data_IF_809293351923
#
_entry.id   IF_809293351923
#
_cell.length_a   1.000
_cell.length_b   1.000
_cell.length_c   1.000
_cell.angle_alpha   90.00
_cell.angle_beta   90.00
_cell.angle_gamma   90.00
#
_symmetry.space_group_name_H-M   'P 1'
#
loop_
_entity.id
_entity.type
_entity.pdbx_description
1 polymer ?
#
# COMPACT_ATOMS: atom_id res chain seq x y z
N UNK A 1 -4.19 -20.70 -37.43
CA UNK A 1 -4.77 -19.28 -36.66
C UNK A 1 -3.56 -18.46 -36.42
N UNK A 2 -3.79 -17.63 -36.46
CA UNK A 2 -2.82 -16.16 -36.47
C UNK A 2 -2.44 -15.98 -34.90
N UNK A 3 -1.45 -17.01 -34.02
CA UNK A 3 -1.31 -16.76 -32.91
C UNK A 3 -0.37 -15.62 -32.54
N UNK A 4 -0.71 -14.46 -31.07
CA UNK A 4 0.41 -13.50 -31.01
C UNK A 4 1.17 -14.10 -30.02
N UNK A 5 2.34 -13.86 -29.61
CA UNK A 5 3.29 -14.03 -28.97
C UNK A 5 2.97 -14.60 -26.98
N UNK A 6 1.94 -13.52 -26.90
CA UNK A 6 0.90 -13.71 -25.74
C UNK A 6 0.04 -14.64 -25.71
N UNK A 7 -0.31 -15.33 -26.85
CA UNK A 7 -1.26 -16.60 -27.09
C UNK A 7 -0.51 -17.91 -27.05
N UNK A 8 0.73 -17.69 -27.74
CA UNK A 8 1.68 -19.11 -27.59
C UNK A 8 1.62 -19.39 -26.27
N UNK A 9 2.85 -18.22 -25.36
CA UNK A 9 2.67 -18.18 -24.05
C UNK A 9 1.58 -18.94 -23.02
N UNK A 10 0.47 -18.13 -23.42
CA UNK A 10 -0.42 -19.09 -22.71
C UNK A 10 -0.22 -20.74 -22.88
N UNK A 11 -0.41 -20.82 -23.93
CA UNK A 11 -0.16 -22.25 -24.73
C UNK A 11 0.28 -22.83 -24.02
N UNK A 12 1.72 -22.39 -23.95
CA UNK A 12 3.06 -22.74 -23.31
C UNK A 12 2.76 -23.23 -21.56
N UNK A 13 2.11 -22.47 -20.88
CA UNK A 13 1.57 -22.24 -19.73
C UNK A 13 0.67 -23.50 -19.71
N UNK A 14 -0.44 -23.32 -20.65
CA UNK A 14 -1.10 -24.74 -20.12
C UNK A 14 -0.83 -25.95 -20.49
N UNK A 15 0.44 -26.48 -21.50
CA UNK A 15 0.74 -27.17 -21.71
C UNK A 15 1.73 -27.86 -20.37
N UNK A 16 2.23 -26.82 -19.73
CA UNK A 16 3.15 -27.33 -18.61
C UNK A 16 2.37 -27.61 -17.12
N UNK A 17 0.64 -26.78 -17.22
CA UNK A 17 -0.27 -27.16 -16.37
C UNK A 17 -0.81 -28.34 -16.78
N UNK A 18 -1.30 -28.84 -17.64
CA UNK A 18 -1.40 -30.49 -17.60
C UNK A 18 -0.57 -31.32 -17.60
N UNK A 19 0.80 -31.09 -18.04
CA UNK A 19 1.98 -32.25 -17.77
C UNK A 19 1.82 -32.20 -15.75
N UNK A 20 1.87 -31.15 -15.11
CA UNK A 20 1.25 -31.09 -13.54
C UNK A 20 0.12 -32.06 -12.92
N UNK A 21 -1.19 -31.69 -13.84
CA UNK A 21 -2.42 -32.30 -13.63
C UNK A 21 -2.15 -33.90 -14.14
N UNK A 22 -1.21 -34.39 -14.57
CA UNK A 22 -1.10 -35.42 -15.20
C UNK A 22 0.20 -36.11 -13.88
N UNK A 23 0.63 -35.87 -13.80
CA UNK A 23 1.68 -36.17 -12.76
C UNK A 23 0.85 -36.60 -11.36
N UNK A 24 0.40 -35.04 -11.00
CA UNK A 24 -0.77 -34.92 -9.44
C UNK A 24 -1.52 -36.59 -9.81
N UNK A 25 -2.09 -37.02 -11.03
CA UNK A 25 -3.27 -37.69 -10.82
C UNK A 25 -2.90 -39.50 -11.04
N UNK A 26 -1.26 -39.38 -11.04
CA UNK A 26 -0.15 -40.08 -10.80
C UNK A 26 -0.03 -40.68 -9.05
N UNK A 27 -0.62 -39.75 -8.25
CA UNK A 27 0.08 -39.81 -7.32
C UNK A 27 1.49 -38.34 -6.63
N UNK A 28 1.64 -38.34 -7.63
CA UNK A 28 2.95 -37.58 -7.50
C UNK A 28 2.82 -35.95 -6.76
N UNK A 29 3.78 -35.57 -6.01
CA UNK A 29 3.48 -34.35 -5.29
C UNK A 29 4.43 -33.33 -6.40
N UNK A 30 3.64 -31.87 -6.18
CA UNK A 30 4.14 -31.00 -7.72
C UNK A 30 5.54 -30.57 -6.99
N UNK A 31 6.74 -29.89 -7.72
CA UNK A 31 7.57 -29.28 -8.03
C UNK A 31 7.06 -27.58 -7.88
N UNK A 32 8.36 -26.85 -7.53
CA UNK A 32 7.66 -25.28 -7.83
C UNK A 32 6.99 -25.14 -9.06
N UNK A 33 7.79 -25.10 -10.67
CA UNK A 33 7.34 -25.16 -11.56
C UNK A 33 5.71 -25.81 -12.31
N UNK A 34 5.73 -27.03 -11.73
CA UNK A 34 4.62 -27.33 -11.54
C UNK A 34 3.21 -26.64 -11.41
N UNK A 35 3.51 -26.74 -9.90
CA UNK A 35 2.66 -26.24 -8.84
C UNK A 35 2.38 -24.80 -9.42
N UNK A 36 3.45 -23.94 -9.95
CA UNK A 36 2.98 -22.03 -10.40
C UNK A 36 2.12 -22.72 -11.78
N UNK A 37 2.43 -23.51 -12.56
CA UNK A 37 1.81 -23.90 -13.46
C UNK A 37 0.13 -24.07 -13.72
N UNK A 38 0.34 -25.08 -12.78
CA UNK A 38 -1.13 -25.34 -12.35
C UNK A 38 -2.45 -24.38 -11.85
N UNK A 39 -1.76 -23.44 -10.79
CA UNK A 39 -1.98 -22.33 -9.89
C UNK A 39 -2.69 -21.27 -11.15
N UNK A 40 -1.61 -20.88 -11.92
CA UNK A 40 -1.39 -19.94 -13.07
C UNK A 40 -3.03 -20.37 -14.12
N UNK A 41 -2.44 -21.48 -14.69
CA UNK A 41 -3.70 -21.73 -15.14
C UNK A 41 -5.33 -22.24 -15.04
N UNK A 42 -5.36 -22.58 -13.37
CA UNK A 42 -6.49 -22.26 -12.87
C UNK A 42 -7.35 -21.40 -13.06
N UNK A 43 -6.46 -19.84 -12.87
CA UNK A 43 -6.74 -18.87 -13.00
C UNK A 43 -7.35 -18.45 -14.48
N UNK A 44 -6.83 -18.60 -15.44
CA UNK A 44 -6.77 -18.81 -16.83
C UNK A 44 -8.09 -19.12 -17.02
N UNK A 45 -8.26 -20.41 -16.81
CA UNK A 45 -9.50 -21.24 -17.45
C UNK A 45 -10.68 -20.96 -16.45
N UNK A 46 -10.75 -20.12 -15.19
CA UNK A 46 -11.46 -19.34 -14.20
C UNK A 46 -12.09 -17.98 -15.41
N UNK A 47 -10.54 -17.53 -15.82
CA UNK A 47 -11.42 -16.25 -16.50
C UNK A 47 -12.17 -16.31 -17.54
N UNK A 48 -11.52 -17.92 -18.37
CA UNK A 48 -12.18 -18.23 -19.79
C UNK A 48 -13.89 -18.51 -19.35
N UNK A 49 -13.88 -19.02 -18.23
CA UNK A 49 -15.38 -19.25 -17.92
C UNK A 49 -16.12 -18.18 -17.59
N UNK A 50 -15.80 -16.94 -17.72
CA UNK A 50 -16.41 -16.05 -17.36
C UNK A 50 -16.94 -15.58 -15.56
N UNK A 51 -15.59 -16.18 -15.25
CA UNK A 51 -15.70 -15.93 -13.29
C UNK A 51 -15.20 -14.08 -13.58
N UNK A 52 -15.64 -13.93 -12.25
CA UNK A 52 -14.72 -12.36 -11.79
C UNK A 52 -13.65 -12.68 -10.79
N UNK A 53 -12.61 -11.83 -11.24
CA UNK A 53 -11.11 -11.72 -10.71
C UNK A 53 -11.18 -12.21 -8.96
N UNK A 54 -11.95 -11.98 -8.42
CA UNK A 54 -11.60 -12.60 -7.25
C UNK A 54 -12.19 -14.18 -7.10
N UNK A 55 -13.18 -14.68 -7.94
CA UNK A 55 -13.35 -15.91 -7.49
C UNK A 55 -12.39 -16.45 -8.52
N UNK A 56 -11.55 -16.30 -9.48
CA UNK A 56 -10.60 -16.84 -10.27
C UNK A 56 -9.54 -16.73 -9.39
N UNK A 57 -9.23 -15.78 -8.20
CA UNK A 57 -7.86 -16.07 -7.58
C UNK A 57 -8.45 -17.11 -6.41
N UNK A 58 -9.91 -17.03 -6.08
CA UNK A 58 -10.10 -17.76 -4.98
C UNK A 58 -10.17 -19.11 -5.36
N UNK A 59 -10.44 -19.68 -6.72
CA UNK A 59 -10.36 -20.74 -7.23
C UNK A 59 -8.80 -21.93 -7.28
N UNK A 60 -7.92 -20.42 -7.45
CA UNK A 60 -6.71 -20.67 -7.84
C UNK A 60 -5.67 -21.12 -6.27
N UNK A 61 -6.34 -20.13 -4.89
CA UNK A 61 -6.00 -20.96 -3.87
C UNK A 61 -6.56 -22.06 -3.16
N UNK A 62 -7.53 -22.35 -4.04
CA UNK A 62 -7.90 -24.09 -3.24
C UNK A 62 -7.81 -24.96 -4.27
N UNK A 63 -6.65 -24.77 -5.04
CA UNK A 63 -6.68 -25.97 -5.90
C UNK A 63 -5.44 -26.93 -6.28
N UNK A 64 -4.62 -26.21 -5.15
CA UNK A 64 -3.49 -26.87 -4.03
C UNK A 64 -3.57 -26.71 -2.46
N UNK A 65 -3.20 -28.38 -2.25
CA UNK A 65 -2.52 -27.92 -0.78
C UNK A 65 -1.14 -28.29 -0.54
N UNK A 66 -1.07 -28.17 0.97
CA UNK A 66 0.73 -28.54 0.84
C UNK A 66 0.54 -29.72 1.00
N UNK A 67 -0.15 -31.11 0.95
CA UNK A 67 -0.15 -32.39 0.88
C UNK A 67 0.16 -32.71 -0.47
N UNK A 68 0.10 -31.59 -1.20
CA UNK A 68 -0.06 -31.61 -3.19
C UNK A 68 1.23 -31.69 -3.68
N UNK A 69 2.13 -30.88 -2.81
CA UNK A 69 3.51 -30.06 -3.31
C UNK A 69 4.72 -31.00 -2.66
N UNK A 70 5.53 -31.17 -2.76
CA UNK A 70 6.95 -31.46 -2.44
C UNK A 70 7.46 -30.37 -1.39
N UNK A 71 8.29 -30.87 -0.01
CA UNK A 71 8.63 -30.55 0.77
C UNK A 71 9.39 -29.02 0.50
N UNK A 72 8.89 -27.94 1.32
CA UNK A 72 10.01 -26.43 0.77
C UNK A 72 9.14 -25.75 -0.48
N UNK A 73 8.36 -26.25 -1.25
CA UNK A 73 7.51 -26.09 -2.10
C UNK A 73 6.45 -24.25 -1.98
N UNK A 74 5.56 -24.80 -1.07
CA UNK A 74 4.75 -23.30 -0.02
C UNK A 74 5.30 -22.70 0.02
N UNK A 75 6.87 -22.55 0.77
CA UNK A 75 7.80 -22.04 0.85
C UNK A 75 8.24 -20.93 0.07
N UNK A 76 8.62 -21.41 -1.06
CA UNK A 76 9.02 -21.03 -2.06
C UNK A 76 8.27 -20.25 -2.80
N UNK A 77 6.87 -20.93 -3.51
CA UNK A 77 5.93 -20.17 -4.42
C UNK A 77 5.00 -19.41 -2.96
N UNK A 78 5.40 -18.66 -3.14
CA UNK A 78 4.77 -17.41 -1.91
C UNK A 78 3.52 -16.26 -2.78
N UNK A 79 3.76 -16.41 -4.54
CA UNK A 79 3.16 -15.02 -4.79
C UNK A 79 2.91 -16.18 -6.35
N UNK A 80 1.68 -16.46 -6.64
CA UNK A 80 1.82 -16.31 -8.47
C UNK A 80 1.18 -15.54 -9.45
N UNK A 81 1.41 -14.20 -10.38
CA UNK A 81 1.40 -13.66 -11.06
C UNK A 81 1.03 -14.09 -12.44
N UNK A 82 0.26 -13.70 -12.90
CA UNK A 82 -0.58 -14.59 -14.43
C UNK A 82 -1.40 -13.35 -14.65
N UNK A 83 -1.63 -13.09 -16.23
CA UNK A 83 -2.36 -12.31 -16.82
C UNK A 83 -3.56 -13.18 -17.75
N UNK A 84 -4.70 -12.92 -16.86
CA UNK A 84 -5.18 -13.75 -17.48
C UNK A 84 -6.49 -12.65 -18.43
N UNK A 85 -7.47 -12.92 -19.41
CA UNK A 85 -8.57 -12.18 -20.61
C UNK A 85 -9.75 -12.85 -19.55
N UNK A 86 -10.03 -11.64 -18.98
CA UNK A 86 -12.00 -12.06 -18.72
C UNK A 86 -12.84 -10.98 -19.42
N UNK A 87 -14.26 -10.82 -19.53
CA UNK A 87 -15.15 -10.60 -20.41
C UNK A 87 -15.03 -8.98 -20.24
N UNK A 88 -13.88 -8.45 -19.09
CA UNK A 88 -14.07 -7.33 -19.60
C UNK A 88 -12.46 -6.40 -19.82
N UNK A 89 -11.32 -7.53 -20.09
CA UNK A 89 -10.38 -7.62 -21.17
C UNK A 89 -9.45 -8.34 -20.03
N UNK A 90 -8.22 -8.16 -20.06
CA UNK A 90 -6.79 -8.83 -19.53
C UNK A 90 -6.79 -7.73 -17.86
N UNK A 91 -6.51 -8.85 -17.13
CA UNK A 91 -5.98 -8.35 -16.11
C UNK A 91 -5.23 -8.90 -15.52
N UNK A 92 -4.33 -8.36 -14.43
CA UNK A 92 -3.36 -9.55 -13.80
C UNK A 92 -3.63 -9.95 -12.22
N UNK A 93 -3.74 -10.99 -12.29
CA UNK A 93 -4.05 -11.88 -11.15
C UNK A 93 -3.06 -12.33 -10.14
N UNK A 94 -3.25 -11.92 -8.91
CA UNK A 94 -2.14 -11.88 -8.01
C UNK A 94 -2.84 -12.64 -7.40
N UNK A 95 -2.16 -13.76 -6.94
CA UNK A 95 -2.27 -14.92 -5.91
C UNK A 95 -1.09 -15.42 -4.51
N UNK A 96 -1.91 -14.59 -4.11
CA UNK A 96 -0.77 -14.48 -2.64
C UNK A 96 -1.20 -15.81 -1.53
N UNK A 97 -0.17 -16.64 -1.08
CA UNK A 97 -0.22 -17.96 -0.74
C UNK A 97 -0.95 -18.91 -1.03
N UNK A 98 -1.07 -19.30 -2.39
CA UNK A 98 -1.13 -20.34 -3.48
C UNK A 98 -1.96 -21.62 -2.91
N UNK A 99 -1.02 -22.04 -1.66
CA UNK A 99 -0.91 -23.35 -1.47
C UNK A 99 -0.67 -23.39 0.52
N UNK A 100 -1.18 -22.76 0.61
CA UNK A 100 -1.77 -22.32 2.35
C UNK A 100 -0.49 -22.30 3.07
N UNK A 101 -0.95 -21.75 4.59
CA UNK A 101 0.11 -21.58 5.67
C UNK A 101 1.54 -22.94 6.28
N UNK A 102 1.33 -23.60 5.71
CA UNK A 102 2.42 -24.70 5.96
C UNK A 102 3.96 -24.31 6.02
N UNK A 103 4.67 -23.58 6.76
CA UNK A 103 5.81 -22.74 6.46
C UNK A 103 6.70 -23.86 6.88
N UNK A 104 7.52 -24.59 6.40
CA UNK A 104 8.94 -24.94 6.68
C UNK A 104 9.52 -24.72 8.12
N UNK A 105 9.42 -23.38 8.46
CA UNK A 105 9.91 -22.40 9.40
C UNK A 105 11.53 -22.13 9.08
N UNK A 106 12.80 -22.77 10.07
CA UNK A 106 14.13 -22.60 9.95
C UNK A 106 14.27 -23.33 9.07
N UNK A 107 13.62 -24.81 8.37
CA UNK A 107 13.91 -25.73 7.69
C UNK A 107 13.84 -25.41 6.23
N UNK A 108 12.83 -24.05 5.75
CA UNK A 108 12.56 -24.08 4.67
C UNK A 108 13.45 -23.11 3.48
N UNK A 109 13.76 -23.76 2.60
CA UNK A 109 14.90 -23.32 1.60
C UNK A 109 14.75 -21.68 1.32
N UNK A 110 16.21 -21.57 1.80
CA UNK A 110 16.72 -19.69 1.53
C UNK A 110 16.35 -19.16 3.56
N UNK A 111 16.01 -20.26 4.63
CA UNK A 111 15.78 -19.68 5.67
C UNK A 111 16.08 -18.59 6.05
N UNK A 112 16.05 -17.69 6.44
CA UNK A 112 16.75 -16.70 7.23
C UNK A 112 16.72 -17.07 8.96
N UNK A 113 18.14 -17.46 9.38
CA UNK A 113 18.33 -17.45 10.81
C UNK A 113 18.63 -16.45 11.25
N UNK A 114 17.93 -15.82 12.26
CA UNK A 114 18.08 -14.59 13.29
C UNK A 114 19.39 -14.52 13.74
N UNK A 115 19.92 -13.64 13.52
CA UNK A 115 21.12 -13.12 14.49
C UNK A 115 20.77 -12.04 16.20
N UNK A 116 22.14 -11.73 16.70
CA UNK A 116 21.66 -11.23 17.71
C UNK A 116 21.07 -10.11 17.42
N UNK A 117 20.22 -9.72 18.59
CA UNK A 117 19.33 -8.53 18.76
C UNK A 117 19.94 -7.37 18.19
N UNK A 118 19.13 -6.26 17.40
CA UNK A 118 20.17 -4.94 17.21
C UNK A 118 19.47 -3.96 18.04
N UNK A 119 19.85 -2.63 18.92
CA UNK A 119 19.56 -1.86 19.75
C UNK A 119 18.77 -0.78 18.71
N UNK A 120 17.58 -0.84 18.64
CA UNK A 120 17.05 0.81 17.95
C UNK A 120 17.68 1.79 18.79
N UNK A 121 18.45 3.03 18.04
CA UNK A 121 18.43 3.98 18.36
C UNK A 121 17.30 5.34 18.95
N UNK A 122 17.79 5.56 20.40
CA UNK A 122 17.22 6.22 20.94
C UNK A 122 16.56 7.35 20.55
N UNK A 123 15.71 8.58 20.40
CA UNK A 123 15.37 9.61 19.99
C UNK A 123 16.39 11.02 20.25
N UNK A 124 16.71 11.26 20.25
CA UNK A 124 17.11 12.90 20.98
C UNK A 124 16.31 13.99 20.82
N UNK A 125 15.32 14.57 20.09
CA UNK A 125 14.25 14.73 20.53
C UNK A 125 12.99 14.76 20.24
N UNK A 126 11.67 15.06 21.02
CA UNK A 126 10.72 14.56 20.85
C UNK A 126 9.75 15.87 20.27
N UNK A 127 9.21 15.77 19.49
CA UNK A 127 8.33 16.81 18.77
C UNK A 127 6.79 16.19 18.53
N UNK A 128 5.85 17.26 19.00
CA UNK A 128 4.84 17.09 18.65
C UNK A 128 4.43 17.77 17.30
N UNK A 129 3.61 16.58 16.50
CA UNK A 129 3.57 17.35 14.73
C UNK A 129 2.10 17.76 14.50
N UNK A 130 1.40 18.57 14.25
CA UNK A 130 0.64 18.52 13.33
C UNK A 130 0.38 18.56 11.95
N UNK A 131 -0.61 17.82 11.16
CA UNK A 131 -0.67 17.86 10.12
C UNK A 131 -2.03 19.15 9.67
N UNK A 132 -2.02 20.48 9.69
CA UNK A 132 -3.35 21.23 8.98
C UNK A 132 -3.29 21.09 7.67
N UNK A 133 -2.92 20.16 6.38
CA UNK A 133 -3.71 20.12 5.60
C UNK A 133 -5.31 18.85 5.49
N UNK A 134 -6.02 19.41 4.24
CA UNK A 134 -7.15 18.26 4.08
C UNK A 134 -6.49 16.78 3.12
N UNK A 135 -5.82 16.75 3.32
CA UNK A 135 -5.04 15.60 2.60
C UNK A 135 -3.33 15.24 3.21
N UNK A 136 -3.42 13.41 3.14
CA UNK A 136 -2.19 13.04 4.43
C UNK A 136 -0.92 13.57 3.69
N UNK A 137 -0.03 13.72 4.99
CA UNK A 137 1.49 13.97 4.33
C UNK A 137 2.15 12.83 5.06
N UNK A 138 3.25 12.26 4.17
CA UNK A 138 4.10 11.04 4.65
C UNK A 138 5.73 11.75 4.85
N UNK A 139 6.46 11.62 5.91
CA UNK A 139 7.80 12.27 5.55
C UNK A 139 8.64 11.19 5.95
N UNK A 140 10.12 10.55 5.05
CA UNK A 140 10.41 9.27 5.08
C UNK A 140 11.62 9.53 6.22
N UNK A 141 12.15 8.49 6.47
CA UNK A 141 13.55 8.57 7.97
C UNK A 141 14.52 9.28 7.31
N UNK A 142 14.74 9.56 6.26
CA UNK A 142 16.02 10.26 5.81
C UNK A 142 15.79 11.88 5.18
N UNK A 143 14.79 12.04 5.60
CA UNK A 143 14.42 13.52 4.94
C UNK A 143 14.83 14.76 6.28
N UNK A 144 15.46 15.90 5.65
CA UNK A 144 15.77 16.87 6.51
C UNK A 144 14.26 17.16 6.92
N UNK A 145 14.58 17.07 8.74
CA UNK A 145 12.52 17.03 9.34
C UNK A 145 12.27 18.41 9.27
N UNK A 146 12.99 19.59 9.38
CA UNK A 146 12.86 21.17 9.23
C UNK A 146 12.01 21.40 7.71
N UNK A 147 12.49 20.82 6.56
CA UNK A 147 12.53 21.16 5.45
C UNK A 147 10.80 20.17 5.23
N UNK A 148 10.16 19.92 5.68
CA UNK A 148 9.10 18.64 5.45
C UNK A 148 7.58 19.79 5.31
N UNK A 149 6.96 19.35 4.72
CA UNK A 149 5.76 19.87 4.45
C UNK A 149 5.43 21.48 5.07
N UNK A 150 5.47 22.79 4.78
CA UNK A 150 4.79 23.66 5.51
C UNK A 150 3.78 23.47 6.35
N UNK A 151 2.87 22.63 6.13
CA UNK A 151 1.48 22.39 6.50
C UNK A 151 1.32 21.41 7.21
N UNK A 152 2.79 21.08 8.00
CA UNK A 152 3.03 20.11 8.99
C UNK A 152 3.79 21.40 10.35
N UNK A 153 2.74 21.41 11.13
CA UNK A 153 2.93 22.28 12.11
C UNK A 153 3.62 21.76 13.15
N UNK A 154 4.96 21.77 13.92
CA UNK A 154 6.16 21.95 14.86
C UNK A 154 7.16 22.75 15.04
N UNK A 155 7.96 22.68 16.25
CA UNK A 155 9.19 22.94 16.06
C UNK A 155 10.29 22.99 15.53
N UNK A 156 10.19 24.18 14.30
CA UNK A 156 11.19 24.10 13.19
C UNK A 156 12.82 24.20 13.99
N UNK A 157 12.42 25.14 14.43
CA UNK A 157 14.31 25.16 14.92
C UNK A 157 14.55 23.99 15.95
N UNK A 158 13.75 23.56 16.10
CA UNK A 158 13.94 21.84 16.82
C UNK A 158 14.87 21.19 16.10
N UNK A 159 13.81 20.92 14.93
CA UNK A 159 14.12 20.25 13.95
C UNK A 159 15.67 20.17 12.83
N UNK A 160 15.86 21.46 13.22
CA UNK A 160 17.22 21.82 12.20
C UNK A 160 18.49 20.75 12.25
N UNK A 161 18.88 20.15 11.20
CA UNK A 161 19.68 19.09 10.88
C UNK A 161 19.82 18.13 11.63
N UNK A 162 17.82 17.46 11.52
CA UNK A 162 17.57 16.30 12.56
C UNK A 162 16.66 15.78 11.07
N UNK A 163 16.32 14.25 11.68
CA UNK A 163 15.68 13.44 10.57
C UNK A 163 14.60 12.29 11.50
N UNK A 164 14.19 11.75 10.82
CA UNK A 164 13.02 10.77 11.81
C UNK A 164 13.79 9.53 12.04
N UNK A 165 13.18 9.63 13.81
CA UNK A 165 14.05 8.48 14.73
C UNK A 165 13.35 7.01 14.17
N UNK A 166 13.28 6.76 13.09
CA UNK A 166 12.36 5.19 12.39
C UNK A 166 13.61 4.84 11.56
N UNK A 167 13.57 3.10 11.56
CA UNK A 167 13.51 2.58 10.40
C UNK A 167 14.54 2.96 9.06
N UNK A 168 15.08 2.61 8.81
CA UNK A 168 15.68 3.44 7.59
C UNK A 168 15.43 2.89 6.12
N UNK A 169 14.63 3.40 5.12
CA UNK A 169 14.03 3.67 4.14
C UNK A 169 12.59 3.62 4.60
N UNK A 170 11.50 3.53 5.53
CA UNK A 170 10.26 3.73 6.63
C UNK A 170 9.98 5.53 6.45
N UNK A 171 8.84 5.41 6.14
CA UNK A 171 8.25 6.76 6.62
C UNK A 171 7.35 6.58 7.82
N UNK A 172 6.62 7.95 8.37
CA UNK A 172 5.69 8.13 9.33
C UNK A 172 4.94 8.75 8.33
N UNK A 173 3.29 8.24 8.29
CA UNK A 173 2.25 9.05 7.58
C UNK A 173 1.61 9.84 8.86
N UNK A 174 0.96 11.39 8.53
CA UNK A 174 0.42 12.19 9.21
C UNK A 174 -1.16 12.39 8.53
N UNK A 175 -2.12 11.80 8.96
CA UNK A 175 -3.50 11.90 8.62
C UNK A 175 -4.23 13.81 8.57
N UNK A 176 -5.04 13.84 7.69
CA UNK A 176 -5.45 15.31 7.90
C UNK A 176 -6.16 15.72 9.26
N UNK A 177 -5.88 16.55 9.40
CA UNK A 177 -5.68 17.28 11.01
C UNK A 177 -5.37 16.14 12.02
N UNK A 178 -4.64 15.48 12.04
CA UNK A 178 -4.32 14.40 12.73
C UNK A 178 -2.92 15.63 13.47
N UNK A 179 -2.75 15.12 14.88
CA UNK A 179 -1.44 14.93 15.66
C UNK A 179 -0.48 13.92 16.34
N UNK A 180 0.85 13.86 16.02
CA UNK A 180 1.54 12.32 16.51
C UNK A 180 2.96 13.47 16.81
N UNK A 181 3.15 12.09 17.78
CA UNK A 181 4.53 12.65 18.14
C UNK A 181 5.52 11.86 17.83
N UNK A 182 6.66 12.52 17.84
CA UNK A 182 7.74 12.33 16.71
C UNK A 182 9.28 12.35 17.09
N UNK A 183 9.74 11.21 17.50
CA UNK A 183 10.97 11.23 17.58
C UNK A 183 12.36 11.57 17.06
N UNK A 184 13.12 12.15 17.11
CA UNK A 184 14.19 12.89 15.92
C UNK A 184 15.73 12.43 16.08
N UNK A 185 16.34 12.49 15.23
CA UNK A 185 17.62 11.85 15.13
C UNK A 185 18.58 13.29 14.43
N UNK A 186 19.90 13.57 14.97
CA UNK A 186 20.64 14.45 13.84
C UNK A 186 21.26 13.74 12.77
N UNK A 187 21.09 14.32 11.33
CA UNK A 187 21.95 13.88 10.35
C UNK A 187 23.34 13.71 10.82
N UNK A 188 23.30 12.42 10.48
CA UNK A 188 24.86 11.75 10.00
C UNK A 188 26.12 12.45 9.17
N UNK A 189 27.27 12.10 9.50
CA UNK A 189 28.19 12.19 8.08
C UNK A 189 28.67 13.81 8.68
N UNK A 190 28.81 14.58 7.33
CA UNK A 190 29.15 16.21 7.27
C UNK A 190 28.54 17.03 7.75
N UNK A 191 26.90 16.46 7.82
CA UNK A 191 26.09 16.90 8.34
C UNK A 191 25.08 18.33 7.72
N UNK A 192 25.20 18.21 6.42
CA UNK A 192 25.15 18.70 4.89
C UNK A 192 23.60 18.33 4.57
N UNK A 193 22.52 19.53 4.13
CA UNK A 193 21.70 18.86 3.66
C UNK A 193 21.30 19.95 2.45
N UNK A 194 20.95 18.78 1.09
CA UNK A 194 21.32 19.43 -0.07
C UNK A 194 19.75 19.26 -0.73
N UNK A 195 19.21 20.16 -1.38
CA UNK A 195 18.13 20.03 -2.26
C UNK A 195 16.62 20.22 -1.19
N UNK A 196 16.10 19.16 -1.11
CA UNK A 196 15.01 19.24 -0.29
C UNK A 196 13.78 20.29 -0.64
N UNK A 197 13.51 21.44 0.45
CA UNK A 197 12.51 22.58 -0.06
C UNK A 197 13.66 23.96 -0.20
N UNK A 198 14.80 23.57 -0.44
CA UNK A 198 15.86 24.92 -0.39
C UNK A 198 15.84 25.94 0.37
N UNK A 199 14.87 25.33 1.79
CA UNK A 199 14.93 26.72 2.80
C UNK A 199 15.74 26.28 4.28
N UNK A 200 17.00 25.68 3.86
CA UNK A 200 17.92 25.57 5.05
C UNK A 200 19.78 26.62 4.61
N UNK A 201 19.96 27.12 5.63
CA UNK A 201 20.89 27.27 5.11
C UNK A 201 22.32 26.27 5.20
N UNK A 202 23.61 26.41 4.86
CA UNK A 202 24.63 25.25 4.23
C UNK A 202 24.74 25.07 5.82
N UNK A 203 26.13 24.41 5.96
CA UNK A 203 26.60 23.50 6.54
C UNK A 203 26.29 24.01 8.02
N UNK A 204 26.13 23.24 8.98
CA UNK A 204 25.73 23.54 10.92
C UNK A 204 27.20 23.87 10.67
N UNK A 205 27.54 24.35 12.24
CA UNK A 205 29.20 24.57 12.89
C UNK A 205 28.58 23.39 13.94
N UNK A 206 29.84 23.03 14.54
CA UNK A 206 30.08 21.58 15.01
C UNK A 206 29.34 22.21 16.51
N UNK A 207 29.12 21.19 17.03
CA UNK A 207 28.62 21.64 18.41
C UNK A 207 29.61 22.42 19.43
N UNK A 208 29.65 23.39 19.73
CA UNK A 208 30.22 23.79 20.91
C UNK A 208 29.80 23.44 22.04
N UNK A 209 30.48 23.06 23.52
CA UNK A 209 30.08 22.45 24.64
C UNK A 209 29.08 23.60 25.22
N UNK A 210 27.67 23.37 24.28
CA UNK A 210 26.87 23.80 25.03
C UNK A 210 26.71 23.10 26.54
N UNK A 211 26.97 23.78 27.93
CA UNK A 211 26.36 23.34 28.82
C UNK A 211 25.05 22.64 29.27
N UNK A 212 24.64 21.58 29.74
CA UNK A 212 23.39 21.43 29.89
C UNK A 212 22.55 22.60 30.76
N UNK A 213 21.07 22.82 30.84
CA UNK A 213 19.91 23.23 31.58
C UNK A 213 19.14 22.25 31.83
N UNK A 214 19.47 21.30 32.23
CA UNK A 214 17.69 20.44 33.56
C UNK A 214 16.15 20.80 33.38
N UNK A 215 15.92 19.65 32.86
CA UNK A 215 14.72 19.23 33.68
C UNK A 215 14.27 20.50 34.50
N UNK A 216 12.77 20.50 34.18
CA UNK A 216 11.66 21.04 35.44
C UNK A 216 10.33 20.65 35.18
N UNK A 217 10.13 19.37 35.70
CA UNK A 217 8.43 18.93 35.80
C UNK A 217 7.99 19.97 36.84
N UNK A 218 6.90 20.56 36.75
CA UNK A 218 5.86 20.37 37.98
C UNK A 218 6.48 22.49 38.49
N UNK A 219 5.21 23.27 38.06
CA UNK A 219 4.48 23.95 38.86
C UNK A 219 3.60 25.13 38.34
N UNK A 220 2.39 25.02 38.26
CA UNK A 220 1.01 25.79 37.45
C UNK A 220 1.80 27.38 37.29
N UNK A 221 1.04 28.38 36.21
CA UNK A 221 1.11 29.59 36.00
C UNK A 221 1.28 30.20 34.48
N UNK A 222 -0.24 30.01 34.41
CA UNK A 222 -0.72 31.00 32.92
C UNK A 222 -0.61 31.79 33.31
N UNK A 223 -0.15 32.83 32.26
CA UNK A 223 -0.26 34.29 31.63
C UNK A 223 0.77 34.39 30.64
N UNK A 224 0.06 34.72 29.80
CA UNK A 224 1.28 35.41 28.28
C UNK A 224 0.33 35.26 26.62
N UNK A 225 -0.97 36.18 27.19
CA UNK A 225 -1.86 36.82 25.89
C UNK A 225 -1.05 37.59 25.39
N UNK A 226 -0.70 36.99 23.93
CA UNK A 226 -0.10 38.33 23.01
C UNK A 226 -0.99 38.68 21.94
N UNK A 227 -1.70 40.11 21.32
CA UNK A 227 -3.20 40.23 20.80
C UNK A 227 -2.33 39.66 18.84
N UNK A 228 -3.51 39.23 18.22
CA UNK A 228 -3.36 38.76 16.57
C UNK A 228 -2.76 39.94 15.95
N UNK A 229 -1.84 39.33 15.18
CA UNK A 229 -1.36 40.43 14.25
C UNK A 229 -2.81 40.61 12.82
N UNK A 230 -2.60 42.29 12.29
CA UNK A 230 -3.64 42.35 11.22
C UNK A 230 -3.68 42.24 10.22
N UNK A 231 -4.76 41.93 9.27
CA UNK A 231 -4.91 41.02 8.21
C UNK A 231 -4.22 41.84 6.97
N UNK A 232 -3.50 41.05 6.02
CA UNK A 232 -3.41 41.34 5.03
C UNK A 232 -4.25 42.23 4.18
N UNK A 233 -3.83 43.38 3.26
CA UNK A 233 -4.69 43.96 2.44
C UNK A 233 -4.66 43.47 1.04
N UNK A 234 -5.77 43.60 0.07
CA UNK A 234 -5.77 42.70 -1.20
C UNK A 234 -4.98 43.12 -2.14
N UNK A 235 -4.30 42.06 -3.10
CA UNK A 235 -3.93 42.51 -4.31
C UNK A 235 -4.51 42.83 -5.47
N UNK A 236 -4.34 44.09 -5.87
CA UNK A 236 -5.01 44.27 -7.04
C UNK A 236 -4.65 42.86 -8.06
N UNK A 237 -5.52 42.74 -8.89
CA UNK A 237 -5.23 41.63 -9.99
C UNK A 237 -5.93 40.39 -9.98
N UNK A 238 -6.98 39.94 -9.48
CA UNK A 238 -7.63 39.16 -8.68
C UNK A 238 -9.18 38.47 -9.67
N UNK A 239 -9.09 40.02 -11.14
CA UNK A 239 -10.22 39.94 -11.67
C UNK A 239 -10.16 39.24 -13.01
N UNK A 240 -9.06 38.92 -13.52
CA UNK A 240 -8.84 38.13 -14.66
C UNK A 240 -8.80 36.81 -15.04
N UNK A 241 -8.19 36.25 -13.63
CA UNK A 241 -8.21 34.70 -13.98
C UNK A 241 -9.12 34.25 -13.37
N UNK A 242 -10.31 34.18 -13.26
CA UNK A 242 -11.55 33.79 -13.13
C UNK A 242 -12.46 34.14 -14.53
N UNK A 243 -12.22 34.24 -15.63
CA UNK A 243 -12.79 34.25 -16.68
C UNK A 243 -12.25 33.30 -18.02
N UNK A 244 -10.91 32.47 -17.52
CA UNK A 244 -10.26 31.11 -18.13
C UNK A 244 -10.46 29.79 -17.87
N UNK A 245 -11.27 29.67 -16.19
CA UNK A 245 -11.63 28.36 -15.92
C UNK A 245 -13.01 28.22 -16.29
N UNK A 246 -13.98 28.66 -16.67
CA UNK A 246 -15.45 28.52 -17.13
C UNK A 246 -15.47 27.86 -18.23
N UNK A 247 -14.21 27.76 -19.43
CA UNK A 247 -14.52 27.15 -20.45
C UNK A 247 -14.18 25.74 -20.48
N UNK A 248 -13.85 25.54 -19.87
CA UNK A 248 -13.47 23.80 -19.87
C UNK A 248 -13.96 22.96 -19.06
N UNK A 249 -15.21 23.25 -18.84
CA UNK A 249 -15.77 22.16 -17.84
C UNK A 249 -17.12 22.07 -18.42
N UNK A 250 -17.33 22.39 -19.55
CA UNK A 250 -18.87 22.25 -20.74
C UNK A 250 -18.78 20.95 -21.61
N UNK A 251 -17.70 20.29 -21.58
CA UNK A 251 -17.50 18.96 -22.47
C UNK A 251 -17.42 17.92 -21.75
N UNK A 252 -17.61 17.95 -20.68
CA UNK A 252 -17.57 16.31 -19.85
C UNK A 252 -19.34 15.86 -19.30
N UNK A 253 -20.29 16.38 -19.72
CA UNK A 253 -21.25 15.71 -19.20
C UNK A 253 -22.54 16.17 -20.38
N UNK A 254 -22.34 15.38 -21.54
CA UNK A 254 -23.43 14.83 -22.36
C UNK A 254 -23.50 13.68 -22.46
N UNK A 255 -24.03 12.79 -22.06
CA UNK A 255 -24.16 11.79 -22.60
C UNK A 255 -24.79 10.53 -21.58
N UNK A 256 -25.66 10.59 -21.09
CA UNK A 256 -26.41 9.65 -19.88
C UNK A 256 -28.19 9.68 -20.76
N UNK A 257 -28.44 8.39 -21.80
CA UNK A 257 -30.01 8.40 -21.71
C UNK A 257 -30.84 7.23 -20.94
N UNK A 258 -31.71 7.07 -21.14
CA UNK A 258 -32.89 7.05 -19.84
C UNK A 258 -33.27 5.74 -19.47
N UNK A 259 -33.58 5.04 -18.42
CA UNK A 259 -33.63 4.52 -17.80
C UNK A 259 -35.04 3.53 -18.15
N UNK A 260 -35.24 2.31 -18.80
CA UNK A 260 -36.85 2.03 -19.41
C UNK A 260 -37.01 1.19 -17.96
N UNK A 261 -38.38 1.30 -17.42
CA UNK A 261 -39.15 0.68 -16.51
C UNK A 261 -39.66 -0.39 -17.07
N UNK A 262 -39.78 -1.60 -16.10
CA UNK A 262 -40.52 -3.12 -16.07
C UNK A 262 -40.63 -3.15 -14.27
N UNK A 263 -41.90 -4.45 -14.07
CA UNK A 263 -42.74 -4.40 -13.51
C UNK A 263 -42.79 -4.94 -12.52
N UNK A 264 -43.61 -4.40 -11.14
CA UNK A 264 -43.49 -4.91 -9.68
C UNK A 264 -44.26 -7.13 -10.00
N UNK A 265 -43.42 -7.70 -9.07
CA UNK A 265 -43.89 -9.14 -9.28
C UNK A 265 -44.13 -9.00 -7.46
N UNK A 266 -45.78 -9.69 -7.83
CA UNK A 266 -46.63 -10.20 -6.58
C UNK A 266 -46.04 -11.37 -5.26
N UNK A 267 -46.33 -10.67 -4.61
CA UNK A 267 -46.45 -11.83 -2.82
C UNK A 267 -47.02 -12.83 -2.87
N UNK A 268 -46.58 -14.18 -3.10
CA UNK A 268 -47.54 -15.20 -2.24
C UNK A 268 -46.82 -15.92 -1.51
N UNK A 269 -47.96 -16.17 -0.46
CA UNK A 269 -47.11 -16.60 1.00
C UNK A 269 -47.46 -18.69 0.88
N UNK A 270 -46.68 -19.09 1.74
CA UNK A 270 -46.66 -20.62 2.00
C UNK A 270 -47.93 -21.56 2.12
N UNK A 271 -48.51 -22.10 1.46
CA UNK A 271 -49.58 -23.49 1.85
C UNK A 271 -48.82 -24.61 1.28
N UNK A 272 -49.30 -25.11 2.90
CA UNK A 272 -49.41 -26.70 3.56
C UNK A 272 -50.05 -27.68 2.82
N UNK A 273 -49.42 -28.95 2.56
CA UNK A 273 -50.13 -30.34 2.22
C UNK A 273 -49.06 -31.27 1.38
N UNK A 274 -48.41 -32.06 1.36
CA UNK A 274 -48.95 -33.81 1.61
C UNK A 274 -49.61 -34.51 0.43
N UNK A 275 -49.07 -35.50 0.54
CA UNK A 275 -49.04 -36.82 -0.42
C UNK A 275 -49.29 -36.53 -1.50
N UNK A 276 -49.02 -37.94 -2.64
CA UNK A 276 -48.98 -39.11 -2.12
C UNK A 276 -48.53 -39.85 -3.63
N UNK A 277 -47.83 -41.14 -3.95
CA UNK A 277 -47.42 -41.91 -5.23
C UNK A 277 -48.46 -41.93 -6.61
N UNK A 278 -48.43 -41.71 -7.92
CA UNK A 278 -46.92 -43.24 -8.08
C UNK A 278 -46.18 -42.61 -9.44
#
# INVERSE_FOLDING_TARGET
>A
MRLTPTERDRLLLFGAAELARARRARGLRLNVPEATALIADTVCEAARDGRRLAEAIHAARSVLGPDDVLPGVADVVTEVHVEAVFDDGSRLAVVSDPIGARRSGEDAPGALLPGPGYTETAPEVQLTVRNTAAVPISVTSHFHFFEANPRLRFDRAAAYGMRLCIPAGSSMRFDPGGEAEVGLVPIGGARVAVGFAGRGPGPRPPPGPTAHPRRRAAAGGSRGAAAPPPAPAPLPGAAEAAKAAAGEAAAAALGAGPAAAAPAARVQAPGTGVEEND
#
